data_IF_034465277199
#
_entry.id   IF_034465277199
#
_cell.length_a   1.000
_cell.length_b   1.000
_cell.length_c   1.000
_cell.angle_alpha   90.00
_cell.angle_beta   90.00
_cell.angle_gamma   90.00
#
_symmetry.space_group_name_H-M   'P 1'
#
loop_
_entity.id
_entity.type
_entity.pdbx_description
1 polymer ?
#
# COMPACT_ATOMS: atom_id res chain seq x y z
N UNK A 1 1.81 -25.78 -24.49
CA UNK A 1 3.11 -25.83 -24.13
C UNK A 1 3.26 -24.51 -23.07
N UNK A 2 3.68 -24.07 -21.85
CA UNK A 2 3.47 -22.96 -20.76
C UNK A 2 4.94 -22.57 -21.22
N UNK A 3 4.67 -21.67 -21.86
CA UNK A 3 6.14 -20.29 -21.81
C UNK A 3 7.19 -21.01 -20.94
N UNK A 4 8.75 -21.20 -21.18
CA UNK A 4 9.75 -21.67 -20.19
C UNK A 4 9.88 -20.14 -19.12
N UNK A 5 9.74 -18.96 -19.36
CA UNK A 5 10.00 -18.03 -18.71
C UNK A 5 8.86 -17.38 -17.32
N UNK A 6 7.67 -17.85 -17.09
CA UNK A 6 6.69 -17.43 -16.39
C UNK A 6 7.08 -16.70 -15.14
N UNK A 7 7.70 -15.43 -14.81
CA UNK A 7 7.60 -14.35 -13.81
C UNK A 7 6.89 -13.79 -12.87
N UNK A 8 5.36 -14.16 -13.22
CA UNK A 8 4.61 -13.89 -12.77
C UNK A 8 3.83 -13.85 -11.29
N UNK A 9 4.39 -15.16 -10.83
CA UNK A 9 4.42 -15.58 -9.41
C UNK A 9 5.81 -14.29 -8.67
N UNK A 10 7.03 -14.43 -9.21
CA UNK A 10 7.57 -13.44 -8.56
C UNK A 10 7.68 -12.09 -8.50
N UNK A 11 6.83 -11.57 -9.56
CA UNK A 11 6.52 -10.76 -10.26
C UNK A 11 5.15 -10.18 -8.92
N UNK A 12 4.15 -10.91 -8.47
CA UNK A 12 3.28 -10.60 -7.94
C UNK A 12 3.81 -10.02 -6.19
N UNK A 13 4.41 -11.62 -6.00
CA UNK A 13 4.81 -11.06 -4.63
C UNK A 13 6.03 -10.02 -4.23
N UNK A 14 7.18 -9.43 -5.11
CA UNK A 14 7.90 -8.66 -5.09
C UNK A 14 6.84 -7.54 -5.42
N UNK A 15 5.69 -6.94 -5.96
CA UNK A 15 5.02 -6.35 -6.33
C UNK A 15 4.22 -5.85 -4.88
N UNK A 16 4.00 -6.40 -3.72
CA UNK A 16 3.66 -6.65 -2.39
C UNK A 16 4.65 -6.01 -1.19
N UNK A 17 5.47 -6.75 -1.22
CA UNK A 17 7.03 -5.96 -0.61
C UNK A 17 7.69 -5.03 -0.84
N UNK A 18 7.87 -5.14 -2.27
CA UNK A 18 8.28 -3.56 -2.70
C UNK A 18 7.44 -2.32 -1.82
N UNK A 19 5.93 -2.37 -1.93
CA UNK A 19 5.21 -2.08 -1.45
C UNK A 19 5.34 -1.93 0.09
N UNK A 20 5.20 -2.80 0.79
CA UNK A 20 5.25 -3.11 2.37
C UNK A 20 6.81 -2.23 2.84
N UNK A 21 7.53 -2.36 1.96
CA UNK A 21 8.98 -2.23 2.22
C UNK A 21 8.97 -0.69 2.01
N UNK A 22 8.32 0.39 1.26
CA UNK A 22 7.61 1.63 0.99
C UNK A 22 7.26 2.15 2.10
N UNK A 23 5.98 1.57 2.63
CA UNK A 23 5.35 2.17 3.89
C UNK A 23 5.90 2.40 4.46
N UNK A 24 6.23 0.86 5.81
CA UNK A 24 7.28 0.43 6.26
C UNK A 24 8.64 1.19 7.03
N UNK A 25 9.57 1.53 5.84
CA UNK A 25 10.77 2.19 5.73
C UNK A 25 10.66 3.43 5.71
N UNK A 26 9.39 4.07 4.72
CA UNK A 26 9.51 6.09 4.43
C UNK A 26 8.11 6.38 4.88
N UNK A 27 7.11 5.89 4.88
CA UNK A 27 5.23 6.48 5.06
C UNK A 27 5.61 6.36 6.72
N UNK A 28 5.10 5.01 7.68
CA UNK A 28 5.43 5.07 8.87
C UNK A 28 6.17 5.66 10.00
N UNK A 29 7.51 6.10 9.62
CA UNK A 29 8.35 6.52 10.36
C UNK A 29 7.69 8.10 10.58
N UNK A 30 7.36 8.99 9.05
CA UNK A 30 7.09 10.10 8.94
C UNK A 30 5.81 10.45 9.95
N UNK A 31 4.74 9.36 9.67
CA UNK A 31 3.53 9.50 10.00
C UNK A 31 3.93 9.48 11.95
N UNK A 32 4.88 9.15 13.06
CA UNK A 32 5.42 9.10 13.99
C UNK A 32 6.03 9.68 14.44
N UNK A 33 6.65 10.72 13.18
CA UNK A 33 7.64 11.71 14.11
C UNK A 33 6.40 13.14 13.97
N UNK A 34 5.25 13.27 13.11
CA UNK A 34 4.62 14.43 12.95
C UNK A 34 3.06 13.29 14.33
N UNK A 35 3.18 12.24 14.95
CA UNK A 35 2.07 12.27 16.44
C UNK A 35 2.53 13.21 16.81
N UNK A 36 4.00 13.56 17.30
CA UNK A 36 4.74 14.04 18.53
C UNK A 36 4.37 15.74 18.15
N UNK A 37 3.89 16.05 16.77
CA UNK A 37 4.04 17.51 16.55
C UNK A 37 2.23 18.09 16.55
N UNK A 38 1.31 16.96 16.94
CA UNK A 38 -0.18 17.57 17.49
C UNK A 38 -1.03 17.01 16.53
N UNK A 39 -2.03 16.94 16.35
CA UNK A 39 -3.46 16.17 15.94
C UNK A 39 -3.44 16.44 14.51
N UNK A 40 -3.62 17.86 13.82
CA UNK A 40 -3.74 18.46 12.75
C UNK A 40 -2.34 18.08 11.70
N UNK A 41 -1.36 18.20 12.32
CA UNK A 41 -0.57 17.59 11.24
C UNK A 41 0.07 16.49 11.05
N UNK A 42 -0.17 15.40 11.93
CA UNK A 42 -0.67 14.01 11.72
C UNK A 42 -1.65 13.87 10.75
N UNK A 43 -3.14 14.65 10.74
CA UNK A 43 -3.81 13.90 9.81
C UNK A 43 -3.40 14.70 8.63
N UNK A 44 -2.70 15.52 8.43
CA UNK A 44 -2.22 16.42 7.05
C UNK A 44 -1.31 15.54 6.43
N UNK A 45 -0.50 14.87 7.00
CA UNK A 45 0.87 14.26 6.78
C UNK A 45 -0.03 12.42 6.09
N UNK A 46 -0.88 12.09 6.95
CA UNK A 46 -1.56 10.80 6.61
C UNK A 46 -2.58 11.56 5.49
N UNK A 47 -2.96 12.18 5.17
CA UNK A 47 -3.83 12.53 4.33
C UNK A 47 -2.94 12.30 2.88
N UNK A 48 -1.68 13.56 2.38
CA UNK A 48 -0.60 13.20 1.50
C UNK A 48 -0.22 12.07 1.45
N UNK A 49 0.09 11.60 2.46
CA UNK A 49 0.48 9.54 2.27
C UNK A 49 -0.41 8.85 1.49
N UNK A 50 -1.68 8.70 2.01
CA UNK A 50 -2.80 8.21 1.21
C UNK A 50 -3.01 8.37 0.00
N UNK A 51 -3.06 9.99 -0.19
CA UNK A 51 -3.13 10.32 -1.85
C UNK A 51 -1.98 9.96 -2.66
N UNK A 52 -0.96 9.83 -2.41
CA UNK A 52 0.44 9.43 -2.75
C UNK A 52 0.61 7.82 -3.33
N UNK A 53 -0.11 7.05 -2.02
CA UNK A 53 -0.01 5.45 -2.16
C UNK A 53 -1.50 5.47 -2.79
N UNK A 54 -2.29 6.23 -3.23
CA UNK A 54 -3.48 5.90 -4.08
C UNK A 54 -2.89 6.21 -5.49
N UNK A 55 -2.26 6.69 -6.10
CA UNK A 55 -1.54 7.43 -7.66
C UNK A 55 -0.31 5.83 -7.48
N UNK A 56 0.45 5.81 -6.62
CA UNK A 56 1.00 4.35 -6.65
C UNK A 56 0.33 3.01 -7.21
N UNK A 57 -0.49 2.74 -6.68
CA UNK A 57 -1.16 1.64 -6.74
C UNK A 57 -2.06 1.65 -7.78
N UNK A 58 -2.46 2.79 -8.61
CA UNK A 58 -2.93 3.07 -9.64
C UNK A 58 -2.29 2.86 -10.82
N UNK A 59 -0.70 3.35 -11.01
CA UNK A 59 0.28 2.87 -11.40
C UNK A 59 0.28 1.76 -11.63
N UNK A 60 1.05 1.12 -10.46
CA UNK A 60 1.38 0.08 -10.52
C UNK A 60 0.27 -1.31 -10.98
N UNK A 61 -0.68 -1.39 -10.83
CA UNK A 61 -1.92 -2.52 -11.20
C UNK A 61 -1.90 -1.36 -13.07
N UNK A 62 -1.34 -0.45 -13.59
CA UNK A 62 -2.06 -0.17 -15.14
C UNK A 62 -0.37 -1.19 -15.51
N UNK A 63 0.53 -0.72 -15.16
CA UNK A 63 1.52 -1.80 -15.22
C UNK A 63 1.48 -2.95 -15.63
N UNK A 64 0.99 -3.37 -14.53
CA UNK A 64 1.11 -4.90 -14.51
C UNK A 64 0.09 -5.55 -14.61
N UNK A 65 -1.23 -5.28 -15.38
CA UNK A 65 -1.98 -5.54 -16.11
C UNK A 65 -2.63 -6.81 -16.34
N UNK A 66 -1.33 -7.81 -16.77
CA UNK A 66 -1.59 -8.97 -17.20
C UNK A 66 -1.52 -9.18 -15.73
N UNK A 67 -0.83 -9.46 -15.05
CA UNK A 67 -0.91 -9.84 -13.80
C UNK A 67 -2.38 -10.17 -13.21
N UNK A 68 -3.20 -8.99 -13.04
CA UNK A 68 -4.44 -8.89 -12.34
C UNK A 68 -5.52 -10.11 -13.65
N UNK A 69 -5.31 -10.14 -14.98
CA UNK A 69 -5.59 -10.89 -16.01
C UNK A 69 -5.73 -12.44 -16.19
N UNK A 70 -4.60 -12.99 -15.73
CA UNK A 70 -4.48 -14.12 -15.86
C UNK A 70 -3.86 -14.68 -14.64
N UNK A 71 -2.53 -14.45 -14.16
CA UNK A 71 -1.66 -14.70 -13.12
C UNK A 71 -2.91 -14.49 -11.54
N UNK A 72 -3.29 -13.53 -11.52
CA UNK A 72 -4.54 -13.79 -10.17
C UNK A 72 -5.57 -14.25 -10.29
N UNK A 73 -6.07 -14.37 -11.57
CA UNK A 73 -7.41 -14.65 -11.72
C UNK A 73 -7.37 -16.41 -11.90
N UNK A 74 -6.20 -16.73 -12.65
CA UNK A 74 -5.49 -18.46 -12.16
C UNK A 74 -5.55 -18.67 -10.65
N UNK A 75 -4.89 -17.96 -10.17
CA UNK A 75 -5.11 -18.17 -8.97
C UNK A 75 -5.87 -18.05 -7.30
N UNK A 76 -6.83 -17.13 -8.53
CA UNK A 76 -7.92 -16.64 -7.07
C UNK A 76 -7.27 -15.98 -6.13
N UNK A 77 -6.20 -15.24 -6.57
CA UNK A 77 -5.56 -13.92 -5.59
C UNK A 77 -6.08 -13.33 -5.46
N UNK A 78 -6.01 -12.00 -4.64
CA UNK A 78 -6.28 -10.76 -4.77
C UNK A 78 -5.62 -9.89 -5.60
N UNK A 79 -6.43 -8.80 -6.41
CA UNK A 79 -6.11 -7.50 -7.64
C UNK A 79 -4.72 -6.87 -7.14
N UNK A 80 -4.15 -6.29 -7.70
CA UNK A 80 -2.84 -5.88 -7.59
C UNK A 80 -3.40 -4.40 -6.44
N UNK A 81 -4.71 -3.85 -7.37
CA UNK A 81 -5.52 -2.97 -6.13
C UNK A 81 -5.72 -3.13 -4.80
N UNK A 82 -6.45 -4.49 -4.83
CA UNK A 82 -6.86 -4.43 -3.53
C UNK A 82 -5.63 -5.07 -2.92
N UNK A 83 -4.77 -5.84 -2.65
CA UNK A 83 -3.02 -6.03 -2.35
C UNK A 83 -2.44 -4.35 -1.94
N UNK A 84 -2.55 -3.60 -2.99
CA UNK A 84 -1.96 -2.36 -2.18
C UNK A 84 -3.05 -1.63 -1.30
N UNK A 85 -4.37 -1.95 -1.50
CA UNK A 85 -5.08 -1.14 -0.72
C UNK A 85 -4.75 -1.82 0.53
N UNK A 86 -5.18 -3.09 0.59
CA UNK A 86 -4.73 -3.92 2.13
C UNK A 86 -3.10 -3.40 2.62
N UNK A 87 -2.11 -3.19 2.07
CA UNK A 87 -0.99 -3.67 2.53
C UNK A 87 -1.01 -1.84 2.96
N UNK A 88 -1.73 -0.86 2.58
CA UNK A 88 -1.83 0.37 3.23
C UNK A 88 -2.49 0.45 4.75
N UNK A 89 -3.40 -0.57 4.68
CA UNK A 89 -4.43 -0.76 5.51
C UNK A 89 -3.68 -0.78 6.67
N UNK A 90 -2.92 -2.77 6.74
CA UNK A 90 -2.14 -3.21 7.37
C UNK A 90 -1.08 -2.40 7.86
N UNK A 91 -0.44 -1.64 7.56
CA UNK A 91 1.10 -1.45 7.61
C UNK A 91 0.97 0.15 8.25
N UNK A 92 -0.14 0.76 7.60
CA UNK A 92 0.00 2.51 8.18
C UNK A 92 -1.11 2.65 9.06
N UNK A 93 -2.57 2.21 8.27
CA UNK A 93 -3.80 2.83 9.00
C UNK A 93 -4.19 1.90 10.11
N UNK A 94 -3.50 0.71 10.50
CA UNK A 94 -3.70 -0.11 11.61
C UNK A 94 -2.80 0.74 12.55
N UNK A 95 -1.92 1.07 12.39
CA UNK A 95 -0.90 2.00 13.07
C UNK A 95 -1.14 3.46 13.69
N UNK A 96 -1.62 3.90 12.77
CA UNK A 96 -2.02 5.41 12.95
C UNK A 96 -2.82 5.61 13.48
N UNK A 97 -4.28 4.30 13.31
CA UNK A 97 -5.98 4.81 14.04
C UNK A 97 -5.92 5.36 15.10
N UNK A 98 -5.52 5.11 16.02
CA UNK A 98 -5.36 5.16 17.47
C UNK A 98 -5.45 6.70 17.71
N UNK A 99 -4.33 7.33 17.11
CA UNK A 99 -4.45 9.11 17.35
C UNK A 99 -4.59 9.42 16.07
N UNK A 100 -5.12 9.22 14.85
CA UNK A 100 -5.66 10.07 14.46
C UNK A 100 -7.28 10.12 14.67
N UNK A 101 -7.92 8.90 15.73
CA UNK A 101 -8.94 9.08 16.07
C UNK A 101 -9.10 9.95 16.98
N UNK A 102 -7.92 9.86 18.28
CA UNK A 102 -7.82 10.94 18.84
C UNK A 102 -7.84 12.72 18.59
N UNK A 103 -7.07 12.88 17.41
CA UNK A 103 -6.67 13.36 17.14
C UNK A 103 -7.85 14.64 16.24
N UNK A 104 -8.86 13.49 15.44
CA UNK A 104 -10.42 14.08 14.83
C UNK A 104 -11.31 14.50 15.66
N UNK A 105 -11.25 13.70 17.24
CA UNK A 105 -11.81 14.37 18.48
C UNK A 105 -11.42 14.94 19.54
N UNK A 106 -9.74 15.43 19.19
CA UNK A 106 -9.89 17.17 19.52
C UNK A 106 -9.96 18.56 19.12
#
# INVERSE_FOLDING_TARGET
QRSPYNWSRDLYQRHGETMERYLTSKVLPALREKTGQGGPLLLQELQHRWKNHQIMNKWLKRFFTYLDRYYVKHHSLPTLEQAGLRCFKTFIYEESKSDSTSAILA
#
